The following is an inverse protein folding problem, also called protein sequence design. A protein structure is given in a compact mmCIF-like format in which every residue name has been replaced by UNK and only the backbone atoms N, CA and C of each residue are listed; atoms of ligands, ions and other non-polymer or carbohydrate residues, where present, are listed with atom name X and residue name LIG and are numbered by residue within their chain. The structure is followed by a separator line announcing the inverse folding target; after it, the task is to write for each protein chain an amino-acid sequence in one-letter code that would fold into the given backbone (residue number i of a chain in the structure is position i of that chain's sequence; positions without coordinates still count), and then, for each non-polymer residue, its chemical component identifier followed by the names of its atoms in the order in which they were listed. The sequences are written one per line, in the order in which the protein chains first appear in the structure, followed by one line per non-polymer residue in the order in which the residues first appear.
data_IF_493905245670
#
_entry.id   IF_493905245670
#
_cell.length_a   1.000
_cell.length_b   1.000
_cell.length_c   1.000
_cell.angle_alpha   90.00
_cell.angle_beta   90.00
_cell.angle_gamma   90.00
#
_symmetry.space_group_name_H-M   'P 1'
#
loop_
_entity.id
_entity.type
_entity.pdbx_description
1 polymer ?
#
# COMPACT_ATOMS: atom_id res chain seq x y z
N UNK A 1 5.79 0.51 -24.31
CA UNK A 1 6.15 2.04 -23.85
C UNK A 1 6.72 2.43 -25.59
N UNK A 2 7.18 1.83 -26.33
CA UNK A 2 7.63 2.69 -28.04
C UNK A 2 6.33 3.58 -28.38
N UNK A 3 4.89 2.31 -28.66
CA UNK A 3 3.89 3.00 -28.71
C UNK A 3 3.73 4.01 -28.72
N UNK A 4 3.23 3.98 -27.06
CA UNK A 4 2.65 4.92 -26.77
C UNK A 4 3.68 6.67 -26.96
N UNK A 5 4.92 6.19 -26.73
CA UNK A 5 5.91 7.87 -27.23
C UNK A 5 5.61 8.06 -28.81
N UNK A 6 5.31 6.58 -29.76
CA UNK A 6 4.67 7.15 -30.92
C UNK A 6 3.58 8.10 -31.00
N UNK A 7 2.51 7.84 -30.45
CA UNK A 7 1.38 8.05 -30.33
C UNK A 7 1.29 9.58 -29.68
N UNK A 8 1.81 9.52 -28.88
CA UNK A 8 2.43 11.08 -28.47
C UNK A 8 2.99 11.90 -29.56
N UNK A 9 3.83 11.21 -30.36
CA UNK A 9 4.65 12.29 -31.19
C UNK A 9 3.55 12.65 -32.59
N UNK A 10 2.43 12.10 -32.73
CA UNK A 10 1.18 11.91 -33.19
C UNK A 10 0.62 13.25 -32.97
N UNK A 11 0.00 13.87 -31.88
CA UNK A 11 -0.69 14.60 -31.34
C UNK A 11 0.25 15.99 -31.34
N UNK A 12 1.60 16.05 -31.63
CA UNK A 12 2.46 17.28 -31.98
C UNK A 12 2.60 17.25 -33.29
N UNK A 13 2.82 16.17 -33.69
CA UNK A 13 2.61 16.80 -35.19
C UNK A 13 1.35 17.11 -35.98
N UNK A 14 0.06 17.08 -35.50
CA UNK A 14 -1.25 16.64 -35.79
C UNK A 14 -1.35 18.85 -36.25
N UNK A 15 -2.02 18.48 -37.56
CA UNK A 15 -2.24 20.09 -38.36
C UNK A 15 -3.28 20.86 -37.91
N UNK A 16 -4.73 19.87 -38.02
CA UNK A 16 -6.36 20.24 -38.01
C UNK A 16 -6.39 19.48 -36.53
N UNK A 17 -7.54 20.46 -36.35
CA UNK A 17 -8.07 19.93 -34.54
C UNK A 17 -8.63 18.69 -34.68
N UNK A 18 -9.18 18.11 -36.21
CA UNK A 18 -9.77 17.05 -36.40
C UNK A 18 -8.61 15.60 -35.94
N UNK A 19 -7.28 15.99 -36.71
CA UNK A 19 -6.79 15.02 -36.27
C UNK A 19 -5.96 15.04 -34.88
N UNK A 20 -5.77 16.03 -34.12
CA UNK A 20 -5.91 16.17 -32.57
C UNK A 20 -6.67 15.45 -32.03
N UNK A 21 -7.66 15.28 -32.23
CA UNK A 21 -8.63 14.93 -31.35
C UNK A 21 -8.59 13.51 -31.53
N UNK A 22 -8.54 12.97 -32.61
CA UNK A 22 -8.33 11.37 -32.97
C UNK A 22 -6.93 11.02 -32.19
N UNK A 23 -5.48 11.24 -32.66
CA UNK A 23 -4.55 11.02 -32.22
C UNK A 23 -4.10 11.11 -30.32
N UNK A 24 -5.45 12.12 -30.01
CA UNK A 24 -5.68 12.06 -28.39
C UNK A 24 -6.15 11.28 -27.94
N UNK A 25 -6.97 10.47 -28.66
CA UNK A 25 -7.55 9.43 -28.38
C UNK A 25 -7.25 8.09 -28.49
N UNK A 26 -6.13 7.95 -29.23
CA UNK A 26 -5.24 6.71 -29.40
C UNK A 26 -4.25 7.06 -28.20
N UNK A 27 -4.09 8.09 -28.03
CA UNK A 27 -2.74 7.93 -27.04
C UNK A 27 -3.58 7.77 -25.58
N UNK A 28 -4.80 7.74 -25.37
CA UNK A 28 -5.48 8.08 -24.66
C UNK A 28 -5.44 6.00 -23.57
N UNK A 29 -5.76 5.46 -25.31
CA UNK A 29 -6.29 4.32 -24.73
C UNK A 29 -4.84 3.38 -25.27
N UNK A 30 -3.45 3.76 -25.78
CA UNK A 30 -2.35 3.23 -25.51
C UNK A 30 -1.33 3.48 -23.88
N UNK A 31 -1.64 4.38 -23.45
CA UNK A 31 -1.75 4.92 -22.11
C UNK A 31 -2.55 3.95 -21.27
N UNK A 32 -3.67 3.49 -20.98
CA UNK A 32 -4.11 2.74 -20.67
C UNK A 32 -3.40 1.40 -20.10
N UNK A 33 -3.69 1.08 -21.83
CA UNK A 33 -2.93 -0.12 -22.06
C UNK A 33 -1.47 -0.08 -20.98
N UNK A 34 -0.44 0.67 -21.36
CA UNK A 34 0.75 0.38 -20.53
C UNK A 34 0.77 0.27 -19.07
N UNK A 35 -0.31 1.37 -18.55
CA UNK A 35 -0.81 1.23 -17.37
C UNK A 35 -1.25 -0.30 -16.70
N UNK A 36 -1.79 -0.52 -17.47
CA UNK A 36 -2.41 -2.03 -17.45
C UNK A 36 -1.10 -3.04 -17.14
N UNK A 37 -0.78 -3.01 -18.09
CA UNK A 37 0.26 -3.77 -18.50
C UNK A 37 1.69 -3.95 -17.31
N UNK A 38 2.14 -2.74 -16.61
CA UNK A 38 3.29 -2.08 -15.78
C UNK A 38 2.52 -2.43 -13.77
N UNK A 39 1.21 -2.45 -14.06
CA UNK A 39 0.49 -3.40 -12.96
C UNK A 39 0.43 -5.02 -12.90
N UNK A 40 0.05 -5.37 -14.11
CA UNK A 40 0.22 -6.97 -14.55
C UNK A 40 1.59 -7.97 -14.46
N UNK A 41 2.76 -6.81 -14.91
CA UNK A 41 3.95 -6.97 -14.65
C UNK A 41 4.79 -6.90 -12.72
N UNK A 42 4.25 -5.91 -12.51
CA UNK A 42 4.57 -5.70 -10.51
C UNK A 42 3.44 -6.78 -9.69
N UNK A 43 2.49 -7.60 -10.59
CA UNK A 43 1.79 -8.64 -10.17
C UNK A 43 2.94 -9.90 -10.21
N UNK A 44 3.02 -9.83 -11.17
CA UNK A 44 4.05 -11.57 -11.66
C UNK A 44 4.86 -11.33 -10.96
N UNK A 45 5.76 -10.02 -10.43
CA UNK A 45 6.82 -10.59 -9.63
C UNK A 45 6.58 -10.23 -8.35
N UNK A 46 5.74 -9.73 -8.07
CA UNK A 46 5.32 -9.86 -6.77
C UNK A 46 5.28 -11.70 -6.29
N UNK A 47 4.75 -11.84 -7.41
CA UNK A 47 3.61 -13.40 -7.16
C UNK A 47 5.10 -14.79 -7.36
N UNK A 48 6.19 -14.15 -8.06
CA UNK A 48 7.58 -14.84 -8.54
C UNK A 48 8.12 -14.82 -6.97
N UNK A 49 8.16 -13.67 -5.85
CA UNK A 49 8.79 -13.51 -4.98
C UNK A 49 8.25 -15.17 -3.91
N UNK A 50 6.96 -14.46 -4.19
CA UNK A 50 5.92 -15.14 -2.40
C UNK A 50 6.15 -16.60 -2.81
N UNK A 51 6.12 -17.37 -4.11
CA UNK A 51 5.93 -18.38 -4.74
C UNK A 51 7.88 -18.82 -3.84
N UNK A 52 8.83 -18.26 -4.67
CA UNK A 52 10.29 -18.33 -3.93
C UNK A 52 9.99 -18.49 -2.38
N UNK A 53 9.61 -17.68 -1.97
CA UNK A 53 9.33 -17.89 -0.10
C UNK A 53 8.84 -18.39 0.32
N UNK A 54 7.66 -19.39 -0.35
CA UNK A 54 7.12 -20.82 0.32
C UNK A 54 7.93 -21.95 -0.35
N UNK A 55 8.38 -21.98 -1.44
CA UNK A 55 9.64 -22.97 -1.43
C UNK A 55 10.83 -23.17 -0.34
N UNK A 56 11.62 -22.15 -0.06
CA UNK A 56 12.24 -21.84 1.05
C UNK A 56 11.83 -22.34 2.26
N UNK A 57 10.47 -22.11 2.38
CA UNK A 57 10.01 -22.44 3.58
C UNK A 57 9.79 -23.97 3.49
N UNK A 58 9.00 -24.07 2.74
CA UNK A 58 8.95 -26.08 2.77
C UNK A 58 10.59 -26.75 2.57
N UNK A 59 11.62 -26.28 2.05
CA UNK A 59 13.09 -26.61 2.08
C UNK A 59 13.95 -26.45 3.46
N UNK A 60 13.10 -25.56 4.10
CA UNK A 60 13.75 -25.28 5.74
C UNK A 60 15.21 -24.37 5.07
N UNK A 61 14.93 -23.79 3.81
CA UNK A 61 16.07 -22.80 4.12
C UNK A 61 16.18 -21.31 3.98
N UNK A 62 15.92 -20.91 5.54
CA UNK A 62 15.93 -20.06 5.89
C UNK A 62 16.00 -18.62 5.29
N UNK A 63 17.51 -18.74 4.90
CA UNK A 63 18.38 -17.70 4.38
C UNK A 63 17.37 -17.52 3.32
N UNK A 64 17.08 -17.85 2.22
CA UNK A 64 16.31 -17.83 1.17
C UNK A 64 14.87 -17.15 1.54
N UNK A 65 14.25 -17.21 2.36
CA UNK A 65 13.34 -17.62 2.98
C UNK A 65 13.03 -15.90 3.78
N UNK A 66 14.10 -15.36 4.45
CA UNK A 66 14.35 -13.87 4.54
C UNK A 66 14.77 -13.32 3.69
N UNK A 67 15.45 -13.45 2.74
CA UNK A 67 15.78 -12.77 1.72
C UNK A 67 14.83 -12.26 0.89
N UNK A 68 13.76 -13.39 0.74
CA UNK A 68 12.54 -12.72 -0.50
C UNK A 68 11.75 -12.18 0.35
N UNK A 69 11.38 -12.47 1.70
CA UNK A 69 10.67 -11.45 2.72
C UNK A 69 11.17 -9.95 2.66
N UNK A 70 12.53 -9.53 2.88
CA UNK A 70 12.85 -8.23 2.88
C UNK A 70 12.74 -8.08 1.24
N UNK A 71 12.98 -8.97 0.49
CA UNK A 71 12.89 -8.20 -0.97
C UNK A 71 11.21 -7.63 -0.87
N UNK A 72 10.03 -8.37 -0.65
CA UNK A 72 8.50 -8.35 -0.35
C UNK A 72 8.20 -6.82 0.48
N UNK A 73 9.02 -6.72 1.56
CA UNK A 73 8.61 -5.40 2.49
C UNK A 73 9.09 -4.70 2.11
N UNK A 74 9.74 -4.46 0.96
CA UNK A 74 10.26 -3.10 0.35
C UNK A 74 10.75 -2.17 1.54
N UNK A 75 11.45 -0.98 1.25
CA UNK A 75 11.99 -0.29 1.55
C UNK A 75 10.93 0.81 2.79
N UNK A 76 10.49 -0.38 3.80
CA UNK A 76 9.41 1.11 4.49
C UNK A 76 10.14 1.66 5.48
N UNK A 77 11.21 2.87 4.39
CA UNK A 77 11.66 3.63 5.49
C UNK A 77 10.92 4.86 6.18
N UNK A 78 9.98 4.76 6.98
CA UNK A 78 9.57 5.40 7.82
C UNK A 78 10.82 5.74 8.55
N UNK A 79 11.80 6.94 8.60
CA UNK A 79 12.72 7.21 8.87
C UNK A 79 12.32 7.48 10.86
N UNK A 80 13.51 6.68 11.67
CA UNK A 80 13.12 7.60 13.15
C UNK A 80 12.46 8.52 12.53
N UNK A 81 11.58 9.17 13.97
CA UNK A 81 10.87 10.59 13.71
C UNK A 81 12.27 11.23 15.47
N UNK A 82 12.89 11.81 14.55
CA UNK A 82 13.82 12.10 16.03
C UNK A 82 13.41 13.01 17.10
N UNK A 83 13.87 12.34 18.55
CA UNK A 83 13.44 13.20 19.57
C UNK A 83 13.60 14.96 19.34
N UNK A 84 12.49 15.32 19.64
CA UNK A 84 12.37 16.89 19.68
C UNK A 84 12.45 17.71 21.69
N UNK A 85 13.06 18.54 21.19
CA UNK A 85 12.93 19.21 22.72
C UNK A 85 11.70 19.98 22.76
N UNK A 86 11.46 20.55 23.95
CA UNK A 86 10.34 21.37 24.12
C UNK A 86 10.17 22.36 23.37
N UNK A 87 11.36 22.92 22.53
CA UNK A 87 10.96 24.11 21.45
C UNK A 87 11.21 23.37 19.86
N UNK A 88 11.05 21.94 19.89
CA UNK A 88 10.78 21.61 18.72
C UNK A 88 12.04 21.10 17.85
N UNK A 89 12.93 21.39 18.64
CA UNK A 89 14.23 21.21 17.94
C UNK A 89 14.66 19.66 18.07
N UNK A 90 15.13 19.22 16.94
CA UNK A 90 15.55 17.79 17.06
C UNK A 90 17.27 17.50 17.61
N UNK A 91 16.88 16.75 19.03
CA UNK A 91 18.27 16.47 20.01
C UNK A 91 18.90 15.04 19.13
N UNK A 92 20.11 14.96 18.77
CA UNK A 92 21.10 14.13 18.31
C UNK A 92 21.98 13.33 19.28
N UNK A 93 22.03 13.93 20.60
CA UNK A 93 23.19 13.06 21.67
C UNK A 93 22.20 12.82 22.21
N UNK A 94 22.62 11.60 22.80
CA UNK A 94 22.07 10.33 23.81
C UNK A 94 21.71 10.63 24.91
N UNK A 95 22.38 11.48 25.42
CA UNK A 95 21.95 12.01 26.65
C UNK A 95 21.14 12.97 26.55
N UNK A 96 21.04 13.64 26.37
CA UNK A 96 20.17 14.56 25.73
C UNK A 96 18.42 14.49 25.32
N UNK A 97 18.61 12.79 25.09
CA UNK A 97 17.58 12.56 24.83
C UNK A 97 17.00 11.29 26.19
N UNK A 98 17.67 11.04 26.68
CA UNK A 98 17.67 10.25 28.16
C UNK A 98 17.43 11.12 28.98
N UNK A 99 18.02 12.50 29.18
CA UNK A 99 17.00 13.79 29.98
C UNK A 99 15.96 14.17 29.37
N UNK A 100 15.47 14.37 27.97
CA UNK A 100 14.37 14.59 27.47
C UNK A 100 13.13 13.56 28.18
N UNK A 101 13.46 12.19 27.84
CA UNK A 101 12.76 11.09 28.31
C UNK A 101 12.23 11.79 29.80
N UNK A 102 13.32 11.44 30.85
CA UNK A 102 12.98 11.82 32.39
C UNK A 102 12.04 12.68 32.43
N UNK A 103 12.19 14.36 31.52
CA UNK A 103 11.37 15.61 32.35
C UNK A 103 10.08 14.94 31.39
N UNK A 104 10.01 14.17 30.32
CA UNK A 104 8.41 14.49 29.89
C UNK A 104 7.72 13.20 30.60
N UNK A 105 8.59 12.08 31.33
CA UNK A 105 7.52 11.10 32.11
C UNK A 105 7.64 11.76 33.43
N UNK A 106 8.32 12.65 33.99
CA UNK A 106 8.08 13.19 35.27
C UNK A 106 6.93 13.91 34.70
N UNK A 107 6.76 15.04 33.69
CA UNK A 107 5.48 15.51 33.64
C UNK A 107 3.95 15.11 33.32
N UNK A 108 4.04 13.58 32.51
CA UNK A 108 3.65 13.20 32.60
C UNK A 108 2.81 12.26 34.31
N UNK A 109 3.81 11.66 34.75
CA UNK A 109 3.03 10.74 35.65
C UNK A 109 3.07 11.54 37.28
N UNK A 110 3.76 12.56 37.48
CA UNK A 110 3.29 13.61 38.53
C UNK A 110 2.24 15.08 38.25
N UNK A 111 1.47 14.73 36.80
CA UNK A 111 0.30 15.61 36.69
C UNK A 111 -0.64 15.40 37.72
N UNK A 112 -1.18 16.84 38.16
CA UNK A 112 -1.56 16.77 39.10
C UNK A 112 -3.70 16.39 38.60
N UNK A 113 -4.00 15.71 39.28
CA UNK A 113 -5.29 15.14 39.20
C UNK A 113 -6.40 16.23 38.64
N UNK A 114 -6.99 16.17 37.47
CA UNK A 114 -7.94 17.13 36.65
C UNK A 114 -8.56 17.59 37.79
N UNK A 115 -9.13 18.99 37.85
CA UNK A 115 -9.98 19.69 38.77
C UNK A 115 -11.46 19.10 38.29
N UNK A 116 -11.60 18.63 37.27
CA UNK A 116 -12.80 17.93 36.95
C UNK A 116 -13.07 16.73 36.59
N UNK A 117 -13.85 15.68 36.94
CA UNK A 117 -13.21 14.16 37.14
C UNK A 117 -14.41 14.18 35.05
N UNK A 118 -13.55 13.33 34.42
CA UNK A 118 -14.04 13.30 33.56
C UNK A 118 -15.14 12.18 33.24
N UNK A 119 -16.27 12.50 32.87
CA UNK A 119 -17.61 11.95 32.12
C UNK A 119 -17.30 10.67 31.30
N UNK A 120 -17.23 9.46 31.98
CA UNK A 120 -16.48 8.26 31.13
C UNK A 120 -17.79 7.53 31.22
N UNK A 121 -18.17 7.02 29.84
CA UNK A 121 -19.58 6.04 29.84
C UNK A 121 -18.36 4.76 29.57
N UNK A 122 -19.29 3.50 30.44
CA UNK A 122 -18.55 2.36 30.83
C UNK A 122 -18.55 1.78 28.88
N UNK A 123 -17.40 1.41 28.63
CA UNK A 123 -17.46 0.91 27.41
C UNK A 123 -17.91 -0.62 27.10
N UNK A 124 -18.50 -1.10 26.61
CA UNK A 124 -19.09 -1.83 26.30
C UNK A 124 -18.29 -3.15 25.95
N UNK A 125 -17.92 -4.09 26.92
CA UNK A 125 -17.65 -5.30 26.83
C UNK A 125 -17.05 -6.07 25.53
N UNK A 126 -15.92 -6.30 25.20
CA UNK A 126 -15.50 -7.43 24.46
C UNK A 126 -15.96 -7.71 22.92
N UNK A 127 -15.25 -6.60 21.88
CA UNK A 127 -15.33 -6.96 20.69
C UNK A 127 -14.55 -8.37 20.50
N UNK A 128 -15.62 -9.27 19.81
CA UNK A 128 -14.79 -11.03 19.68
C UNK A 128 -13.88 -10.59 18.23
N UNK A 129 -12.18 -11.02 18.79
CA UNK A 129 -11.27 -11.58 18.64
C UNK A 129 -11.21 -12.92 17.78
N UNK A 130 -11.31 -13.13 16.48
CA UNK A 130 -11.53 -14.02 15.78
C UNK A 130 -9.63 -14.70 16.06
N UNK A 131 -9.79 -15.78 16.42
CA UNK A 131 -8.38 -16.57 17.02
C UNK A 131 -7.87 -17.96 15.76
N UNK A 132 -8.86 -17.74 14.70
CA UNK A 132 -8.71 -18.58 14.24
C UNK A 132 -7.31 -18.54 13.13
N UNK A 133 -6.79 -19.77 12.94
CA UNK A 133 -5.63 -19.85 12.45
C UNK A 133 -5.76 -18.97 10.44
N UNK A 134 -4.88 -17.95 10.24
CA UNK A 134 -5.19 -17.31 8.82
C UNK A 134 -4.39 -18.32 7.88
N UNK A 135 -5.43 -18.64 6.80
CA UNK A 135 -4.96 -19.77 5.97
C UNK A 135 -4.03 -19.12 4.77
N UNK A 136 -3.31 -20.07 4.47
CA UNK A 136 -1.93 -19.66 3.91
C UNK A 136 -2.44 -18.45 2.19
N UNK A 137 -4.25 -18.67 1.23
CA UNK A 137 -4.27 -18.05 0.71
C UNK A 137 -4.89 -16.53 0.99
N UNK A 138 -5.52 -16.68 2.37
CA UNK A 138 -5.53 -15.22 3.14
C UNK A 138 -3.85 -14.30 3.67
N UNK A 139 -2.73 -14.88 3.70
CA UNK A 139 -1.20 -14.79 3.84
C UNK A 139 -1.25 -13.86 2.51
N UNK A 140 -1.17 -14.83 1.44
CA UNK A 140 -0.95 -14.35 0.16
C UNK A 140 -1.47 -12.83 -0.53
N UNK A 141 -2.99 -13.22 -0.82
CA UNK A 141 -4.14 -11.99 -0.75
C UNK A 141 -4.05 -10.93 0.01
N UNK A 142 -3.61 -10.73 1.46
CA UNK A 142 -2.68 -9.64 2.42
C UNK A 142 -1.76 -9.04 1.80
N UNK A 143 -0.44 -9.83 1.07
CA UNK A 143 0.64 -9.08 0.93
C UNK A 143 0.39 -8.77 -0.23
N UNK A 144 -0.40 -9.42 -1.17
CA UNK A 144 -0.31 -8.74 -2.69
C UNK A 144 -1.51 -7.49 -2.19
N UNK A 145 -2.51 -7.82 -1.68
CA UNK A 145 -3.07 -6.63 -1.06
C UNK A 145 -2.67 -4.92 -0.68
N UNK A 146 -1.87 -5.29 0.77
CA UNK A 146 -1.32 -4.13 1.21
C UNK A 146 -0.01 -3.98 0.69
N UNK A 147 0.83 -4.80 -0.35
CA UNK A 147 1.83 -3.90 -1.66
C UNK A 147 0.85 -3.14 -2.83
N UNK A 148 0.17 -3.78 -3.55
CA UNK A 148 -0.58 -2.68 -4.52
C UNK A 148 -1.22 -1.65 -3.65
N UNK A 149 -1.96 -1.55 -2.42
CA UNK A 149 -2.33 -0.73 -2.07
C UNK A 149 -1.78 0.90 -1.75
N UNK A 150 -0.43 1.20 -2.05
CA UNK A 150 0.53 1.76 -1.68
C UNK A 150 -0.04 3.10 -2.94
N UNK A 151 -0.81 2.55 -3.33
CA UNK A 151 -1.77 3.83 -4.34
C UNK A 151 -2.93 4.06 -4.46
N UNK A 152 -3.81 4.70 -4.23
CA UNK A 152 -5.17 5.59 -4.10
C UNK A 152 -6.37 4.49 -3.89
N UNK A 153 -6.63 5.22 -2.21
CA UNK A 153 -8.06 5.49 -2.47
C UNK A 153 -8.73 6.57 -3.20
N UNK A 154 -9.44 6.31 -4.23
CA UNK A 154 -10.43 7.27 -4.88
C UNK A 154 -11.02 6.40 -5.76
N UNK A 155 -12.60 6.17 -6.23
CA UNK A 155 -13.15 5.87 -6.85
C UNK A 155 -13.93 4.76 -7.31
N UNK A 156 -14.64 3.81 -6.32
CA UNK A 156 -15.52 3.12 -6.91
C UNK A 156 -17.00 3.69 -6.78
N UNK A 157 -17.44 3.31 -8.73
CA UNK A 157 -18.51 3.05 -9.14
C UNK A 157 -18.28 2.91 -10.92
N UNK A 158 -18.96 2.03 -11.84
CA UNK A 158 -19.96 1.06 -11.38
C UNK A 158 -19.57 0.21 -12.73
N UNK A 159 -20.19 -1.02 -12.65
CA UNK A 159 -20.57 -2.23 -13.34
C UNK A 159 -21.17 -3.36 -13.12
N UNK A 160 -22.16 -3.02 -13.36
CA UNK A 160 -23.23 -4.17 -13.11
C UNK A 160 -24.31 -4.20 -14.76
N UNK A 161 -24.48 -4.91 -15.69
CA UNK A 161 -24.92 -6.92 -15.20
C UNK A 161 -24.57 -7.32 -17.10
N UNK A 162 -24.05 -8.19 -17.34
CA UNK A 162 -23.91 -9.01 -18.65
C UNK A 162 -25.25 -10.01 -18.42
N UNK A 163 -26.08 -9.91 -18.94
CA UNK A 163 -27.57 -10.71 -18.87
C UNK A 163 -26.78 -12.09 -19.71
N UNK A 164 -27.10 -13.47 -19.28
CA UNK A 164 -27.08 -14.77 -20.02
C UNK A 164 -28.07 -15.19 -20.37
N UNK A 165 -28.11 -15.14 -22.06
CA UNK A 165 -29.30 -15.87 -22.63
C UNK A 165 -29.27 -17.49 -23.32
N UNK A 166 -29.39 -18.35 -22.12
CA UNK A 166 -29.75 -19.80 -22.85
C UNK A 166 -30.22 -20.02 -24.10
N UNK A 167 -29.65 -20.73 -25.11
CA UNK A 167 -30.12 -22.39 -25.91
C UNK A 167 -31.38 -22.46 -25.58
N UNK A 168 -32.16 -22.84 -27.12
CA UNK A 168 -33.30 -24.11 -26.74
C UNK A 168 -32.78 -24.26 -28.76
N UNK A 169 -32.93 -25.71 -28.47
CA UNK A 169 -32.90 -26.51 -29.44
C UNK A 169 -34.27 -26.90 -30.33
N UNK A 170 -34.06 -26.70 -31.74
CA UNK A 170 -34.62 -27.86 -32.41
C UNK A 170 -34.00 -27.98 -34.18
#
# INVERSE_FOLDING_TARGET
MKERKNKKAAINNSRTRAEKVQAQAEYIEANKQVKKSIKADKQKYVEELATTAEKAAREGNMKQLHDATKKLAGKYSKPERPVKDNNGKQITEIQQQEYRWVEYFEELLNRPAPKNPPDIEAAYTDLPIDVNASTTDEIRMTIIKQTMSCKAAEALKSNCDTTDHRRTIN
#
